data_IF_688596252017
#
_entry.id   IF_688596252017
#
_cell.length_a   1.000
_cell.length_b   1.000
_cell.length_c   1.000
_cell.angle_alpha   90.00
_cell.angle_beta   90.00
_cell.angle_gamma   90.00
#
_symmetry.space_group_name_H-M   'P 1'
#
loop_
_entity.id
_entity.type
_entity.pdbx_description
1 polymer ?
#
# COMPACT_ATOMS: atom_id res chain seq x y z
N UNK A 1 -8.47 -6.27 -10.42
CA UNK A 1 -9.68 -7.70 -11.28
C UNK A 1 -9.57 -8.71 -10.35
N UNK A 2 -8.52 -9.72 -10.93
CA UNK A 2 -8.99 -11.05 -10.28
C UNK A 2 -9.12 -10.61 -8.58
N UNK A 3 -8.28 -10.11 -7.82
CA UNK A 3 -7.84 -9.85 -6.45
C UNK A 3 -9.40 -9.38 -5.76
N UNK A 4 -10.54 -8.79 -6.44
CA UNK A 4 -11.80 -8.89 -6.07
C UNK A 4 -13.03 -9.98 -6.15
N UNK A 5 -12.71 -10.70 -7.28
CA UNK A 5 -13.29 -12.56 -7.76
C UNK A 5 -12.74 -13.28 -6.60
N UNK A 6 -11.48 -13.01 -5.63
CA UNK A 6 -11.24 -13.96 -4.73
C UNK A 6 -12.03 -13.43 -3.18
N UNK A 7 -12.26 -12.48 -3.07
CA UNK A 7 -12.66 -11.94 -1.88
C UNK A 7 -13.62 -12.34 -1.38
N UNK A 8 -13.56 -14.11 -0.48
CA UNK A 8 -14.74 -14.54 -0.44
C UNK A 8 -15.65 -13.70 1.22
N UNK A 9 -16.96 -14.13 1.08
CA UNK A 9 -17.86 -13.45 2.50
C UNK A 9 -17.29 -14.66 3.57
N UNK A 10 -17.53 -14.14 4.49
CA UNK A 10 -18.03 -14.93 6.02
C UNK A 10 -18.61 -16.25 5.86
N UNK A 11 -18.37 -17.59 5.65
CA UNK A 11 -19.60 -18.33 5.87
C UNK A 11 -20.27 -18.97 7.11
N UNK A 12 -20.98 -20.01 7.35
CA UNK A 12 -21.62 -20.36 8.26
C UNK A 12 -20.70 -20.62 9.59
N UNK A 13 -20.04 -20.53 9.41
CA UNK A 13 -19.21 -21.10 11.10
C UNK A 13 -18.74 -19.74 11.44
N UNK A 14 -18.30 -18.98 10.62
CA UNK A 14 -18.24 -17.21 11.31
C UNK A 14 -19.12 -16.84 11.88
N UNK A 15 -20.34 -16.68 11.52
CA UNK A 15 -21.85 -16.34 11.89
C UNK A 15 -22.35 -17.16 13.45
N UNK A 16 -21.84 -17.97 13.47
CA UNK A 16 -22.22 -18.97 14.32
C UNK A 16 -21.06 -18.93 15.64
N UNK A 17 -19.78 -18.61 15.45
CA UNK A 17 -18.66 -17.66 16.31
C UNK A 17 -19.48 -16.51 16.63
N UNK A 18 -20.00 -15.57 15.84
CA UNK A 18 -20.19 -14.60 16.50
C UNK A 18 -21.24 -14.27 17.38
N UNK A 19 -22.48 -15.48 16.50
CA UNK A 19 -23.47 -15.62 17.84
C UNK A 19 -22.99 -16.22 19.86
N UNK A 20 -21.85 -17.01 19.00
CA UNK A 20 -21.96 -17.58 20.55
C UNK A 20 -20.63 -16.57 21.13
N UNK A 21 -19.52 -15.58 20.80
CA UNK A 21 -19.81 -14.43 21.34
C UNK A 21 -20.43 -13.48 21.66
N UNK A 22 -21.75 -13.22 21.33
CA UNK A 22 -22.42 -12.08 21.99
C UNK A 22 -23.24 -12.97 22.88
N UNK A 23 -23.46 -14.69 23.06
CA UNK A 23 -24.61 -14.91 23.79
C UNK A 23 -23.38 -15.49 25.16
N UNK A 24 -21.92 -15.47 25.12
CA UNK A 24 -20.59 -15.07 25.87
C UNK A 24 -20.70 -14.11 26.99
N UNK A 25 -21.28 -12.55 26.31
CA UNK A 25 -21.46 -11.38 26.86
C UNK A 25 -22.43 -11.54 27.46
N UNK A 26 -23.60 -11.79 26.76
CA UNK A 26 -25.13 -11.24 27.28
C UNK A 26 -25.46 -12.02 28.03
N UNK A 27 -25.18 -13.80 27.91
CA UNK A 27 -25.77 -15.02 28.95
C UNK A 27 -24.41 -15.09 30.31
N UNK A 28 -25.42 -14.53 31.49
CA UNK A 28 -24.60 -14.88 32.79
C UNK A 28 -23.77 -16.60 32.44
N UNK A 29 -24.77 -17.51 32.16
CA UNK A 29 -24.89 -18.83 32.46
C UNK A 29 -23.70 -19.55 31.54
N UNK A 30 -23.64 -18.91 30.13
CA UNK A 30 -22.60 -19.24 29.17
C UNK A 30 -21.44 -18.46 29.18
N UNK A 31 -21.21 -17.47 30.05
CA UNK A 31 -20.01 -16.83 30.27
C UNK A 31 -18.47 -17.13 30.47
N UNK A 32 -17.53 -17.11 29.20
CA UNK A 32 -16.47 -17.81 29.28
C UNK A 32 -15.79 -17.74 30.83
N UNK A 33 -15.31 -19.11 31.10
CA UNK A 33 -14.49 -18.72 32.01
C UNK A 33 -12.97 -18.88 32.48
N UNK A 34 -12.61 -18.96 30.75
CA UNK A 34 -11.05 -19.06 30.55
C UNK A 34 -10.84 -17.30 30.19
N UNK A 35 -9.52 -17.17 30.55
CA UNK A 35 -9.34 -15.65 30.38
C UNK A 35 -8.93 -15.42 28.65
N UNK A 36 -9.17 -14.00 27.63
CA UNK A 36 -8.67 -13.36 27.01
C UNK A 36 -7.12 -13.79 26.97
N UNK A 37 -6.55 -14.46 26.69
CA UNK A 37 -5.02 -14.41 25.81
C UNK A 37 -4.39 -13.49 24.38
N UNK A 38 -4.81 -12.24 25.28
CA UNK A 38 -3.97 -11.37 24.21
C UNK A 38 -2.31 -11.82 23.77
N UNK A 39 -2.43 -12.25 22.67
CA UNK A 39 -1.04 -12.63 21.80
C UNK A 39 -0.37 -11.28 21.90
N UNK A 40 0.92 -11.75 23.07
CA UNK A 40 1.57 -10.28 23.23
C UNK A 40 2.68 -10.18 22.12
N UNK A 41 2.96 -9.40 21.50
CA UNK A 41 4.44 -9.44 20.80
C UNK A 41 5.44 -10.05 21.39
N UNK A 42 5.72 -11.09 19.97
CA UNK A 42 7.27 -12.46 20.67
C UNK A 42 8.32 -10.91 20.80
N UNK A 43 8.89 -10.93 22.32
CA UNK A 43 10.36 -10.19 22.41
C UNK A 43 11.20 -11.21 22.44
N UNK A 44 12.08 -10.25 20.70
CA UNK A 44 12.56 -11.28 20.68
C UNK A 44 14.16 -10.30 20.64
N UNK A 45 15.40 -11.24 21.19
CA UNK A 45 16.62 -10.80 21.30
C UNK A 45 17.58 -9.54 20.19
N UNK A 46 17.84 -9.30 20.63
CA UNK A 46 18.72 -8.68 19.37
C UNK A 46 19.62 -9.23 18.55
N UNK A 47 20.54 -10.58 18.64
CA UNK A 47 20.91 -11.49 17.70
C UNK A 47 19.75 -12.06 17.20
N UNK A 48 18.38 -12.47 17.43
CA UNK A 48 17.59 -13.32 16.64
C UNK A 48 16.62 -12.62 15.67
N UNK A 49 17.17 -10.82 16.30
CA UNK A 49 16.32 -10.32 15.46
C UNK A 49 17.17 -9.80 14.51
N UNK A 50 18.82 -10.07 14.51
CA UNK A 50 20.00 -9.84 13.12
C UNK A 50 19.67 -10.81 12.00
N UNK A 51 19.55 -11.93 12.52
CA UNK A 51 19.15 -13.09 12.09
C UNK A 51 17.95 -13.31 10.96
N UNK A 52 16.48 -12.87 11.81
CA UNK A 52 15.48 -12.40 10.85
C UNK A 52 15.57 -11.23 9.93
N UNK A 53 16.65 -10.45 10.06
CA UNK A 53 16.66 -9.54 9.36
C UNK A 53 17.46 -9.65 8.29
N UNK A 54 18.46 -10.54 8.31
CA UNK A 54 19.57 -11.19 7.37
C UNK A 54 18.45 -12.19 6.69
N UNK A 55 17.56 -12.91 7.08
CA UNK A 55 17.05 -13.53 6.32
C UNK A 55 15.57 -13.14 5.15
N UNK A 56 15.46 -11.86 5.98
CA UNK A 56 14.37 -10.75 5.35
C UNK A 56 15.22 -10.15 3.98
N UNK A 57 16.26 -9.68 3.81
CA UNK A 57 17.54 -9.46 2.94
C UNK A 57 17.51 -10.87 1.96
N UNK A 58 17.59 -11.71 2.09
CA UNK A 58 17.42 -12.76 1.14
C UNK A 58 16.42 -12.60 0.43
N UNK A 59 15.10 -13.30 1.80
CA UNK A 59 13.99 -12.81 0.76
C UNK A 59 13.68 -11.87 -0.18
N UNK A 60 14.03 -10.75 0.16
CA UNK A 60 13.87 -9.25 -0.63
C UNK A 60 14.51 -9.72 -1.81
N UNK A 61 16.13 -10.19 -1.94
CA UNK A 61 16.97 -10.00 -3.25
C UNK A 61 16.30 -11.21 -4.13
N UNK A 62 15.68 -12.21 -3.08
CA UNK A 62 15.20 -13.49 -4.17
C UNK A 62 13.69 -13.69 -4.53
N UNK A 63 12.81 -12.65 -3.89
CA UNK A 63 11.50 -12.00 -4.31
C UNK A 63 11.84 -11.40 -5.77
N UNK A 64 12.82 -10.31 -5.54
CA UNK A 64 12.97 -9.08 -6.57
C UNK A 64 13.47 -9.99 -7.65
N UNK A 65 14.59 -10.81 -7.33
CA UNK A 65 15.70 -11.48 -8.30
C UNK A 65 14.65 -11.83 -9.60
N UNK A 66 13.99 -12.92 -8.60
CA UNK A 66 13.04 -13.54 -9.50
C UNK A 66 12.16 -13.10 -10.52
N UNK A 67 11.57 -11.86 -10.32
CA UNK A 67 10.78 -11.15 -11.58
C UNK A 67 11.87 -10.90 -12.22
N UNK A 68 12.90 -9.79 -11.37
CA UNK A 68 13.68 -9.90 -12.70
C UNK A 68 14.50 -10.58 -13.84
N UNK A 69 14.63 -11.36 -13.61
CA UNK A 69 14.72 -12.78 -13.89
C UNK A 69 14.16 -12.78 -15.04
N UNK A 70 12.83 -13.51 -14.76
CA UNK A 70 11.62 -13.73 -15.63
C UNK A 70 11.29 -12.69 -16.42
N UNK A 71 11.43 -11.40 -16.23
CA UNK A 71 10.99 -9.97 -17.60
C UNK A 71 12.53 -10.34 -18.45
N UNK A 72 13.86 -10.83 -17.95
CA UNK A 72 14.57 -10.40 -18.47
C UNK A 72 14.69 -11.27 -19.64
N UNK A 73 14.39 -12.59 -19.26
CA UNK A 73 13.80 -13.81 -20.50
C UNK A 73 12.72 -13.47 -21.33
N UNK A 74 11.96 -12.84 -20.95
CA UNK A 74 10.92 -12.31 -22.01
C UNK A 74 11.24 -10.73 -22.73
N UNK A 75 12.59 -10.22 -22.68
CA UNK A 75 13.03 -9.03 -23.32
C UNK A 75 12.66 -8.16 -22.75
N UNK A 76 12.32 -7.84 -21.52
CA UNK A 76 11.98 -6.44 -21.05
C UNK A 76 13.34 -5.74 -21.20
N UNK A 77 12.98 -3.91 -21.47
CA UNK A 77 13.52 -2.90 -21.33
C UNK A 77 13.92 -2.97 -20.01
N UNK A 78 14.87 -2.11 -19.45
CA UNK A 78 15.12 -1.66 -18.18
C UNK A 78 14.30 -0.94 -17.74
N UNK A 79 13.73 0.51 -18.57
CA UNK A 79 12.60 1.35 -18.24
C UNK A 79 11.67 0.37 -17.72
N UNK A 80 11.09 -0.54 -19.10
CA UNK A 80 9.92 -1.30 -18.54
C UNK A 80 9.92 -2.22 -17.58
N UNK A 81 10.99 -2.88 -16.89
CA UNK A 81 11.09 -3.48 -15.69
C UNK A 81 11.18 -2.92 -14.50
N UNK A 82 11.61 -1.32 -14.38
CA UNK A 82 11.52 -0.68 -13.49
C UNK A 82 9.70 -0.23 -13.17
N UNK A 83 9.45 0.10 -14.60
CA UNK A 83 8.01 0.56 -14.37
C UNK A 83 7.09 -0.43 -13.85
N UNK A 84 7.25 -1.85 -14.55
CA UNK A 84 6.47 -3.20 -14.45
C UNK A 84 6.61 -3.34 -12.28
N UNK A 85 8.03 -3.44 -12.10
CA UNK A 85 8.22 -3.29 -10.53
C UNK A 85 7.79 -2.35 -10.03
N UNK A 86 7.28 -1.12 -10.20
CA UNK A 86 6.49 -0.14 -9.71
C UNK A 86 5.10 -0.64 -9.45
N UNK A 87 4.79 -0.95 -10.36
CA UNK A 87 3.00 -1.41 -10.36
C UNK A 87 2.64 -2.47 -9.72
N UNK A 88 3.31 -3.48 -9.72
CA UNK A 88 3.94 -4.78 -8.86
C UNK A 88 3.49 -4.24 -7.48
N UNK A 89 4.55 -3.72 -6.92
CA UNK A 89 4.47 -3.54 -5.56
C UNK A 89 3.21 -2.70 -4.92
N UNK A 90 2.87 -1.62 -6.40
CA UNK A 90 1.60 -0.75 -5.64
C UNK A 90 0.31 -0.98 -5.94
N UNK A 91 0.05 -2.34 -6.87
CA UNK A 91 -0.93 -3.21 -6.90
C UNK A 91 -1.20 -4.29 -5.72
N UNK A 92 0.10 -4.92 -5.11
CA UNK A 92 0.03 -6.07 -4.15
C UNK A 92 -0.38 -5.21 -3.17
N UNK A 93 0.53 -3.88 -2.94
CA UNK A 93 0.36 -3.15 -1.79
C UNK A 93 -1.69 -3.00 -1.58
N UNK A 94 -1.69 -2.23 -2.82
CA UNK A 94 -3.50 -1.66 -2.25
C UNK A 94 -4.32 -3.47 -2.21
N UNK A 95 -3.58 -3.98 -2.79
CA UNK A 95 -4.74 -5.70 -3.17
C UNK A 95 -5.08 -5.79 -1.50
N UNK A 96 -3.90 -6.36 -0.79
CA UNK A 96 -3.45 -6.35 0.38
C UNK A 96 -4.51 -5.53 1.47
N UNK A 97 -4.36 -4.26 0.88
CA UNK A 97 -5.42 -3.13 1.95
C UNK A 97 -6.76 -3.57 1.74
N UNK A 98 -7.03 -3.83 0.79
CA UNK A 98 -8.67 -3.91 0.28
C UNK A 98 -9.04 -5.15 0.80
N UNK A 99 -8.36 -6.20 0.76
CA UNK A 99 -8.71 -7.29 1.46
C UNK A 99 -8.40 -7.30 3.09
N UNK A 100 -7.94 -6.63 3.39
CA UNK A 100 -7.76 -6.67 5.18
C UNK A 100 -9.10 -6.23 5.42
N UNK A 101 -9.61 -5.18 5.01
CA UNK A 101 -11.31 -4.33 5.65
C UNK A 101 -12.07 -5.69 5.09
N UNK A 102 -11.91 -6.39 4.83
CA UNK A 102 -13.16 -7.90 4.31
C UNK A 102 -12.59 -8.88 5.75
N UNK A 103 -11.27 -9.31 6.05
CA UNK A 103 -10.69 -10.12 6.66
C UNK A 103 -10.69 -9.56 7.74
N UNK A 104 -11.15 -8.01 8.69
CA UNK A 104 -11.84 -8.03 9.48
C UNK A 104 -13.34 -8.70 10.33
N UNK A 105 -14.21 -8.59 8.88
CA UNK A 105 -15.20 -9.54 9.56
C UNK A 105 -15.21 -10.87 9.79
N UNK A 106 -14.05 -11.44 9.28
CA UNK A 106 -14.18 -13.54 10.00
C UNK A 106 -13.76 -13.76 11.06
N UNK A 107 -14.07 -13.69 11.94
CA UNK A 107 -14.26 -14.34 13.64
C UNK A 107 -13.35 -15.65 13.64
N UNK A 108 -13.50 -16.33 12.52
CA UNK A 108 -12.53 -17.98 12.43
C UNK A 108 -11.30 -17.75 11.90
N UNK A 109 -10.06 -17.73 12.65
CA UNK A 109 -8.98 -17.90 12.03
C UNK A 109 -8.44 -19.01 10.82
N UNK A 110 -8.21 -18.53 9.67
CA UNK A 110 -8.07 -19.60 8.72
C UNK A 110 -6.76 -20.20 8.73
N UNK A 111 -6.94 -21.59 8.75
CA UNK A 111 -5.98 -22.57 8.68
C UNK A 111 -4.76 -22.03 7.69
N UNK A 112 -3.49 -21.90 8.17
CA UNK A 112 -1.99 -21.43 7.12
C UNK A 112 -1.90 -22.95 6.77
N UNK A 113 -2.01 -22.97 5.35
CA UNK A 113 -1.46 -24.05 4.74
C UNK A 113 0.07 -23.76 3.94
N UNK A 114 1.01 -24.87 4.00
CA UNK A 114 2.03 -24.46 3.88
C UNK A 114 2.61 -23.61 2.47
N UNK A 115 1.30 -24.14 1.77
CA UNK A 115 1.38 -23.07 0.03
C UNK A 115 1.12 -21.32 0.47
N UNK A 116 0.51 -21.41 1.60
CA UNK A 116 0.16 -19.62 1.63
C UNK A 116 1.34 -19.20 2.60
N UNK A 117 2.08 -20.36 3.02
CA UNK A 117 3.96 -19.52 3.91
C UNK A 117 4.28 -19.19 2.69
N UNK A 118 4.54 -20.11 1.51
CA UNK A 118 5.75 -19.55 0.58
C UNK A 118 5.18 -18.43 -0.75
N UNK A 119 4.07 -18.57 -0.94
CA UNK A 119 3.77 -17.53 -1.09
C UNK A 119 3.66 -15.99 -0.28
N UNK A 120 3.30 -15.88 0.96
CA UNK A 120 3.73 -14.65 1.87
C UNK A 120 4.96 -14.62 1.81
N UNK A 121 5.73 -15.48 1.68
CA UNK A 121 7.59 -15.58 1.96
C UNK A 121 7.68 -14.37 0.72
N UNK A 122 7.52 -14.70 -0.61
CA UNK A 122 7.73 -14.21 -1.47
C UNK A 122 6.68 -12.80 -1.90
N UNK A 123 5.56 -12.99 -1.30
CA UNK A 123 4.92 -11.30 -1.51
C UNK A 123 4.79 -10.51 -0.39
N UNK A 124 5.43 -10.69 0.93
CA UNK A 124 5.79 -10.12 1.38
C UNK A 124 6.69 -8.93 1.25
N UNK A 125 7.84 -8.61 0.98
CA UNK A 125 9.12 -8.20 0.71
C UNK A 125 8.10 -7.29 -0.33
N UNK A 126 7.79 -7.72 -1.45
CA UNK A 126 6.77 -7.19 -2.68
C UNK A 126 5.89 -6.09 -1.89
N UNK A 127 4.87 -6.43 -1.34
CA UNK A 127 4.28 -5.44 -0.39
C UNK A 127 4.52 -4.31 0.68
N UNK A 128 6.08 -4.87 0.61
CA UNK A 128 6.78 -3.61 2.20
C UNK A 128 7.43 -2.56 1.34
N UNK A 129 7.44 -2.93 0.23
CA UNK A 129 8.12 -1.88 -0.86
C UNK A 129 6.75 -1.13 -1.51
N UNK A 130 5.94 -1.57 -1.61
CA UNK A 130 4.68 -0.64 -2.19
C UNK A 130 4.15 0.01 -1.08
N UNK A 131 3.86 -0.59 0.33
CA UNK A 131 3.27 0.42 1.54
C UNK A 131 4.24 1.20 1.68
N UNK A 132 5.75 1.10 1.24
CA UNK A 132 6.69 2.39 1.78
C UNK A 132 6.91 3.41 0.59
N UNK A 133 6.45 3.33 -0.84
CA UNK A 133 6.29 4.04 -2.32
C UNK A 133 5.11 4.89 -1.46
N UNK A 134 3.82 4.07 -1.29
CA UNK A 134 2.56 4.19 -1.06
C UNK A 134 2.32 5.77 0.10
N UNK A 135 3.39 5.70 1.32
CA UNK A 135 3.47 6.39 2.58
C UNK A 135 4.65 7.63 2.37
N UNK A 136 5.63 6.97 1.54
CA UNK A 136 6.40 8.27 0.96
C UNK A 136 5.50 9.21 -0.01
N UNK A 137 5.26 8.46 -0.93
CA UNK A 137 4.24 9.15 -1.92
C UNK A 137 2.54 10.25 -1.18
N UNK A 138 2.37 9.27 0.12
CA UNK A 138 1.34 10.42 0.37
C UNK A 138 1.54 11.41 0.97
N UNK A 139 3.10 11.54 1.54
CA UNK A 139 3.66 12.55 1.73
C UNK A 139 4.63 13.52 0.57
N UNK A 140 4.51 12.93 -0.57
CA UNK A 140 5.08 14.15 -1.32
C UNK A 140 3.79 14.30 -2.22
N UNK A 141 3.86 15.92 -1.83
CA UNK A 141 2.75 17.09 -2.52
C UNK A 141 3.59 16.56 -4.01
N UNK A 142 4.30 16.01 -4.54
CA UNK A 142 5.00 15.49 -5.99
C UNK A 142 3.68 16.26 -7.14
N UNK A 143 1.85 15.80 -6.79
CA UNK A 143 1.36 16.29 -7.42
C UNK A 143 0.60 17.30 -7.63
N UNK A 144 1.04 18.65 -6.31
CA UNK A 144 0.77 19.55 -5.89
C UNK A 144 2.04 20.29 -6.35
N UNK A 145 3.21 19.90 -6.57
CA UNK A 145 4.57 20.60 -6.65
C UNK A 145 4.76 20.60 -8.55
N UNK A 146 3.93 19.34 -8.78
CA UNK A 146 3.82 19.08 -10.34
C UNK A 146 2.85 20.25 -11.12
N UNK A 147 2.02 20.02 -10.03
CA UNK A 147 0.64 21.40 -10.48
C UNK A 147 1.22 22.90 -10.48
N UNK A 148 1.82 22.86 -9.44
CA UNK A 148 2.57 24.73 -8.81
C UNK A 148 3.30 24.73 -10.16
N UNK A 149 4.43 23.56 -10.28
CA UNK A 149 5.44 24.14 -11.80
C UNK A 149 4.84 23.89 -13.07
N UNK A 150 3.71 23.22 -13.22
CA UNK A 150 3.11 23.24 -14.72
C UNK A 150 2.25 23.98 -15.03
N UNK A 151 1.58 24.22 -14.16
CA UNK A 151 0.10 25.37 -14.43
C UNK A 151 0.69 26.78 -13.33
N UNK A 152 1.13 26.64 -12.09
CA UNK A 152 1.58 28.37 -11.30
C UNK A 152 2.03 28.93 -11.67
N UNK A 153 3.47 28.12 -11.65
CA UNK A 153 4.31 29.00 -12.95
C UNK A 153 4.39 29.79 -14.24
N UNK A 154 3.76 29.16 -15.16
CA UNK A 154 3.32 29.62 -16.91
C UNK A 154 2.42 30.51 -16.05
N UNK A 155 1.72 30.45 -15.43
CA UNK A 155 0.26 31.01 -15.41
C UNK A 155 0.88 32.78 -14.57
N UNK A 156 1.88 32.73 -13.68
CA UNK A 156 1.83 33.54 -13.07
C UNK A 156 3.33 34.76 -14.12
N UNK A 157 3.65 34.04 -15.27
CA UNK A 157 4.61 34.78 -16.39
C UNK A 157 3.92 35.54 -17.08
N UNK A 158 2.97 34.62 -17.53
CA UNK A 158 1.47 35.07 -18.06
C UNK A 158 0.71 36.29 -17.67
N UNK A 159 0.57 36.51 -16.44
CA UNK A 159 -0.13 37.32 -15.53
C UNK A 159 0.95 38.75 -15.80
N UNK A 160 2.31 38.33 -15.30
CA UNK A 160 3.31 39.58 -15.21
C UNK A 160 3.14 40.09 -16.80
N UNK A 161 3.40 39.17 -17.59
CA UNK A 161 3.23 39.73 -19.38
C UNK A 161 2.47 40.48 -20.02
N UNK A 162 0.63 40.66 -18.97
CA UNK A 162 -0.38 41.15 -19.63
C UNK A 162 -0.74 42.62 -18.91
N UNK A 163 -0.32 42.75 -17.09
CA UNK A 163 0.22 43.60 -16.71
C UNK A 163 1.35 44.62 -16.86
N UNK A 164 2.39 44.41 -17.79
CA UNK A 164 3.46 44.87 -18.25
C UNK A 164 2.73 45.47 -19.48
N UNK A 165 2.08 44.96 -20.52
CA UNK A 165 1.40 45.42 -21.38
C UNK A 165 0.32 46.45 -21.20
N UNK A 166 -0.21 46.15 -20.37
CA UNK A 166 -1.50 47.69 -19.59
C UNK A 166 -0.89 48.44 -19.48
N UNK A 167 -0.17 48.30 -18.49
CA UNK A 167 1.02 49.39 -18.02
C UNK A 167 1.47 50.53 -19.40
N UNK A 168 2.10 49.67 -20.45
CA UNK A 168 2.74 50.12 -21.45
C UNK A 168 1.62 51.20 -22.52
N UNK A 169 0.49 50.34 -22.77
CA UNK A 169 -0.83 51.02 -23.31
C UNK A 169 -0.80 52.21 -22.78
N UNK A 170 -1.25 52.08 -21.27
CA UNK A 170 -1.58 53.57 -20.44
C UNK A 170 -0.62 54.70 -20.43
N UNK A 171 0.54 54.37 -20.79
CA UNK A 171 1.72 55.73 -20.51
C UNK A 171 1.85 55.62 -22.20
N UNK A 172 1.82 54.61 -23.06
CA UNK A 172 1.57 55.41 -24.47
C UNK A 172 0.49 56.58 -24.62
N UNK A 173 -1.07 56.18 -24.04
CA UNK A 173 -2.27 56.71 -23.90
C UNK A 173 -1.82 58.57 -23.45
N UNK A 174 -0.96 58.29 -22.10
CA UNK A 174 -0.99 59.73 -21.83
C UNK A 174 -0.11 60.59 -22.05
N UNK A 175 1.06 59.68 -23.37
CA UNK A 175 1.72 60.71 -23.94
C UNK A 175 1.29 61.26 -25.17
N UNK A 176 0.07 60.73 -25.65
CA UNK A 176 -0.95 60.97 -26.83
C UNK A 176 -1.56 62.21 -26.15
N UNK A 177 -1.94 62.11 -25.41
CA UNK A 177 -3.06 63.03 -24.99
C UNK A 177 -2.35 64.22 -24.31
#
# INVERSE_FOLDING_TARGET
>A
FFIVLFTRVPGDANTARIIQGVEEIVYNEKQRQEPYQLRQQAKRSRGVNGVFGFLYVITFFLSFGLVVWFLDKIHFTFVSVLIFLFFLTLVSFFGIRIRKVARELFVVEHKENIINLIIDFFFVPVVAVGKWLNEKFSRLNFFVFILDFIIEAPFKIFVEIVEDWTKYVKERKEEIM
#
